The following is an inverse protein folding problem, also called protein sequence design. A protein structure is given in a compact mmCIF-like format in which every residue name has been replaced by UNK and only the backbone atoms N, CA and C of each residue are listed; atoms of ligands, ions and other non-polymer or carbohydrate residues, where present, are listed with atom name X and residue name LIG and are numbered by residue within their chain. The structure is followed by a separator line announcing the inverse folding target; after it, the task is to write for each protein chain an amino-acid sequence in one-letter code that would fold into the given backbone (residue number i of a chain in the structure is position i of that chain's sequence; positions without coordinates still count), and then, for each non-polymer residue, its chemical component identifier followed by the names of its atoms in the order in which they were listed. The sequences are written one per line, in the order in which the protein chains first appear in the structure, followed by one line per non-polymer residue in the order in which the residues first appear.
data_IF_405372303283
#
_entry.id   IF_405372303283
#
_cell.length_a   1.000
_cell.length_b   1.000
_cell.length_c   1.000
_cell.angle_alpha   90.00
_cell.angle_beta   90.00
_cell.angle_gamma   90.00
#
_symmetry.space_group_name_H-M   'P 1'
#
loop_
_entity.id
_entity.type
_entity.pdbx_description
1 polymer ?
#
# COMPACT_ATOMS: atom_id res chain seq x y z
N UNK A 1 16.63 8.95 27.39
CA UNK A 1 15.40 8.35 27.05
C UNK A 1 15.42 8.00 25.66
N UNK A 2 15.52 6.75 25.17
CA UNK A 2 15.34 6.35 23.80
C UNK A 2 14.06 6.30 23.36
N UNK A 3 13.91 7.52 21.97
CA UNK A 3 12.35 7.90 21.46
C UNK A 3 12.32 6.21 20.76
N UNK A 4 11.38 5.64 21.11
CA UNK A 4 10.71 4.36 20.72
C UNK A 4 10.21 5.24 19.13
N UNK A 5 11.05 4.05 17.74
CA UNK A 5 10.07 4.40 16.72
C UNK A 5 8.89 4.53 16.45
N UNK A 6 8.31 3.49 17.18
CA UNK A 6 6.73 3.23 16.72
C UNK A 6 5.99 4.27 17.76
N UNK A 7 6.71 5.24 19.03
CA UNK A 7 5.92 6.71 19.18
C UNK A 7 5.80 7.72 18.19
N UNK A 8 7.20 7.57 17.33
CA UNK A 8 7.07 8.80 16.76
C UNK A 8 5.77 8.89 15.53
N UNK A 9 6.14 7.51 15.01
CA UNK A 9 4.78 7.41 13.57
C UNK A 9 3.76 7.38 14.44
N UNK A 10 3.08 7.47 15.66
CA UNK A 10 1.80 7.44 16.16
C UNK A 10 1.52 8.93 16.39
N UNK A 11 2.63 9.83 16.44
CA UNK A 11 2.08 11.19 16.84
C UNK A 11 2.01 12.11 15.68
N UNK A 12 3.10 11.70 14.42
CA UNK A 12 3.14 12.42 13.59
C UNK A 12 2.30 12.10 12.02
N UNK A 13 0.82 12.82 12.33
CA UNK A 13 -0.27 12.46 11.72
C UNK A 13 -0.16 12.85 10.48
N UNK A 14 0.83 14.10 9.95
CA UNK A 14 1.60 14.15 8.66
C UNK A 14 1.86 13.33 7.77
N UNK A 15 2.78 12.33 7.81
CA UNK A 15 3.74 11.48 7.90
C UNK A 15 2.77 10.46 7.70
N UNK A 16 1.57 10.07 8.83
CA UNK A 16 0.63 9.05 8.53
C UNK A 16 -0.57 9.30 7.28
N UNK A 17 -1.33 10.39 7.28
CA UNK A 17 -2.08 10.67 6.04
C UNK A 17 -1.57 10.89 4.92
N UNK A 18 0.20 11.25 4.53
CA UNK A 18 0.65 11.12 3.37
C UNK A 18 1.22 10.00 3.13
N UNK A 19 1.30 8.64 4.00
CA UNK A 19 1.17 7.46 3.63
C UNK A 19 0.12 6.91 3.12
N UNK A 20 -1.26 6.99 3.67
CA UNK A 20 -2.11 6.59 3.30
C UNK A 20 -2.42 6.72 2.44
N UNK A 21 -1.86 8.74 1.65
CA UNK A 21 -2.31 8.57 0.39
C UNK A 21 -1.67 8.26 -1.25
N UNK A 22 -0.11 7.56 -0.46
CA UNK A 22 0.03 6.61 -1.09
C UNK A 22 -0.45 5.30 -1.54
N UNK A 23 -0.31 5.07 -0.56
CA UNK A 23 -1.49 3.69 -0.80
C UNK A 23 -2.88 4.03 -1.21
N UNK A 24 -3.32 4.49 -1.11
CA UNK A 24 -4.51 4.75 -2.06
C UNK A 24 -4.16 5.43 -3.64
N UNK A 25 -2.92 5.66 -4.17
CA UNK A 25 -2.54 6.29 -5.35
C UNK A 25 -1.90 4.67 -5.84
N UNK A 26 -1.41 3.87 -5.05
CA UNK A 26 -0.89 2.63 -5.30
C UNK A 26 -1.96 1.56 -6.16
N UNK A 27 -3.20 1.39 -4.95
CA UNK A 27 -3.95 0.57 -5.44
C UNK A 27 -4.75 0.85 -6.65
N UNK A 28 -4.90 2.37 -6.27
CA UNK A 28 -5.45 2.62 -7.85
C UNK A 28 -4.92 2.59 -9.24
N UNK A 29 -3.40 2.41 -9.44
CA UNK A 29 -3.08 2.32 -10.22
C UNK A 29 -2.62 1.02 -10.54
N UNK A 30 -3.15 -0.09 -9.47
CA UNK A 30 -3.17 -1.75 -9.93
C UNK A 30 -4.62 -1.71 -10.54
N UNK A 31 -5.54 -1.34 -9.92
CA UNK A 31 -6.63 -1.24 -10.29
C UNK A 31 -7.07 -1.16 -11.73
N UNK A 32 -6.17 0.35 -12.18
CA UNK A 32 -6.26 0.54 -13.46
C UNK A 32 -5.71 -0.54 -14.73
N UNK A 33 -4.11 -1.51 -14.01
CA UNK A 33 -3.65 -2.12 -14.98
C UNK A 33 -4.67 -3.41 -14.89
N UNK A 34 -5.33 -3.76 -13.81
CA UNK A 34 -6.09 -5.24 -13.72
C UNK A 34 -7.33 -4.53 -14.50
N UNK A 35 -7.73 -3.90 -14.53
CA UNK A 35 -8.80 -3.48 -15.34
C UNK A 35 -8.50 -2.85 -16.95
N UNK A 36 -7.25 -2.75 -17.30
CA UNK A 36 -7.34 -2.15 -18.65
C UNK A 36 -6.24 -2.99 -19.75
N UNK A 37 -5.51 -3.47 -18.64
CA UNK A 37 -5.03 -4.71 -18.79
C UNK A 37 -4.77 -5.64 -18.28
N UNK A 38 -5.38 -6.37 -18.80
CA UNK A 38 -5.80 -8.03 -17.94
C UNK A 38 -4.71 -9.26 -18.19
N UNK A 39 -4.46 -9.07 -19.33
CA UNK A 39 -3.83 -10.09 -19.98
C UNK A 39 -2.03 -10.11 -19.26
N UNK A 40 -1.59 -8.51 -18.70
CA UNK A 40 -0.70 -8.31 -18.19
C UNK A 40 -0.47 -8.83 -16.76
N UNK A 41 -1.58 -7.77 -16.10
CA UNK A 41 -1.88 -8.54 -15.01
C UNK A 41 -1.98 -9.83 -14.30
N UNK A 42 -2.21 -10.86 -15.47
CA UNK A 42 -2.44 -12.31 -15.34
C UNK A 42 -0.67 -12.83 -15.42
N UNK A 43 0.11 -12.05 -15.91
CA UNK A 43 1.33 -12.57 -16.33
C UNK A 43 2.28 -12.49 -15.38
N UNK A 44 1.93 -11.28 -14.45
CA UNK A 44 2.19 -10.88 -13.08
C UNK A 44 1.66 -11.21 -11.77
N UNK A 45 0.94 -12.34 -12.05
CA UNK A 45 0.06 -12.84 -10.87
C UNK A 45 0.98 -12.88 -9.20
N UNK A 46 2.43 -12.58 -9.34
CA UNK A 46 3.12 -12.34 -7.74
C UNK A 46 2.85 -10.72 -7.49
N UNK A 47 2.09 -9.66 -8.36
CA UNK A 47 1.51 -8.39 -7.35
C UNK A 47 0.17 -8.68 -7.55
N UNK A 48 0.20 -8.21 -6.12
CA UNK A 48 -1.53 -8.45 -5.66
C UNK A 48 -2.37 -7.47 -5.66
N UNK A 49 -2.97 -7.37 -7.37
CA UNK A 49 -3.77 -6.51 -7.90
C UNK A 49 -4.43 -5.83 -7.23
N UNK A 50 -6.16 -6.55 -6.71
CA UNK A 50 -6.76 -6.90 -6.26
C UNK A 50 -7.16 -6.78 -4.71
N UNK A 51 -5.71 -7.41 -4.24
CA UNK A 51 -5.66 -6.98 -2.68
C UNK A 51 -4.88 -5.33 -2.63
N UNK A 52 -4.21 -4.73 -3.49
CA UNK A 52 -3.83 -3.64 -2.94
C UNK A 52 -5.16 -2.40 -3.47
N UNK A 53 -6.49 -2.71 -4.20
CA UNK A 53 -7.32 -1.89 -4.59
C UNK A 53 -8.12 -2.24 -3.58
N UNK A 54 -8.47 -3.08 -2.72
CA UNK A 54 -9.44 -3.44 -1.95
C UNK A 54 -8.60 -2.67 -0.76
N UNK A 55 -7.26 -2.92 -0.64
CA UNK A 55 -7.01 -1.78 0.71
C UNK A 55 -6.56 -0.30 0.32
N UNK A 56 -7.03 -0.02 -0.58
CA UNK A 56 -7.46 1.87 -0.99
C UNK A 56 -8.97 1.45 -0.77
N UNK A 57 -9.58 0.77 -0.99
CA UNK A 57 -11.08 1.12 -0.61
C UNK A 57 -11.29 1.04 0.80
N UNK A 58 -10.70 0.19 1.88
CA UNK A 58 -10.91 0.38 3.15
C UNK A 58 -10.22 1.13 3.93
N UNK A 59 -9.04 1.87 3.14
CA UNK A 59 -8.37 3.21 3.83
C UNK A 59 -9.06 4.95 2.88
N UNK A 60 -9.87 4.65 1.83
CA UNK A 60 -10.75 5.86 2.11
C UNK A 60 -11.93 5.40 2.66
N UNK A 61 -12.92 4.57 2.77
CA UNK A 61 -13.90 4.48 3.59
C UNK A 61 -13.38 5.05 5.09
N UNK A 62 -12.63 5.06 5.47
CA UNK A 62 -12.14 6.24 6.74
C UNK A 62 -12.21 4.52 8.12
N UNK A 63 -11.77 3.71 7.60
CA UNK A 63 -11.11 2.46 9.09
C UNK A 63 -10.28 2.80 9.58
N UNK A 64 -9.36 3.81 9.66
CA UNK A 64 -8.63 4.15 10.50
C UNK A 64 -7.97 3.88 11.47
N UNK A 65 -8.76 3.58 12.51
CA UNK A 65 -8.71 3.31 13.61
C UNK A 65 -8.64 2.27 13.85
N UNK A 66 -9.08 0.66 13.19
CA UNK A 66 -8.94 -0.85 12.97
C UNK A 66 -7.57 -1.09 12.20
N UNK A 67 -6.95 -0.05 11.69
CA UNK A 67 -5.46 -1.03 10.39
C UNK A 67 -4.35 -0.13 10.80
N UNK A 68 -4.21 0.33 12.04
CA UNK A 68 -3.04 1.33 12.39
C UNK A 68 -1.56 0.13 12.61
N UNK A 69 -2.06 -1.57 13.16
CA UNK A 69 -1.13 -2.05 12.95
C UNK A 69 -0.93 -2.91 12.01
N UNK A 70 -2.11 -3.00 10.94
CA UNK A 70 -2.15 -3.91 9.33
C UNK A 70 -1.14 -2.63 8.44
N UNK A 71 -1.55 -1.24 8.44
CA UNK A 71 -0.59 0.25 7.52
C UNK A 71 0.24 -0.46 8.10
N UNK A 72 1.00 -0.41 9.21
CA UNK A 72 2.54 -0.42 9.14
C UNK A 72 3.01 -1.44 9.25
N UNK A 73 2.46 -2.85 9.32
CA UNK A 73 3.33 -4.10 8.43
C UNK A 73 3.11 -3.76 7.31
N UNK A 74 2.31 -3.49 6.36
CA UNK A 74 2.18 -3.27 5.00
C UNK A 74 3.42 -2.38 4.72
N UNK A 75 3.56 -1.49 5.04
CA UNK A 75 4.32 -0.18 5.01
C UNK A 75 5.75 -0.70 4.81
N UNK A 76 6.18 -1.03 5.71
CA UNK A 76 7.75 -2.40 6.25
C UNK A 76 7.89 -3.27 5.37
N UNK A 77 7.01 -4.06 4.63
CA UNK A 77 7.16 -4.99 3.98
C UNK A 77 6.63 -5.01 2.22
N UNK A 78 5.45 -4.46 2.06
CA UNK A 78 5.03 -4.21 0.30
C UNK A 78 5.89 -3.25 -0.24
N UNK A 79 6.08 -2.33 0.15
CA UNK A 79 6.94 -1.08 -1.00
C UNK A 79 8.00 -1.46 -1.49
N UNK A 80 9.02 -2.17 -0.72
CA UNK A 80 9.94 -3.14 -0.90
C UNK A 80 9.80 -3.82 -1.86
N UNK A 81 9.27 -4.90 -1.60
CA UNK A 81 8.82 -6.20 -2.59
C UNK A 81 8.13 -5.63 -3.59
N UNK A 82 6.62 -4.81 -3.59
CA UNK A 82 6.74 -3.92 -5.30
C UNK A 82 7.85 -3.50 -5.68
N UNK A 83 8.39 -2.92 -5.53
CA UNK A 83 9.63 -1.79 -5.95
C UNK A 83 10.72 -2.77 -6.64
N UNK A 84 10.51 -3.97 -6.03
CA UNK A 84 11.76 -5.04 -6.65
C UNK A 84 11.15 -5.39 -7.73
N UNK A 85 9.68 -5.56 -7.95
CA UNK A 85 9.08 -6.57 -8.93
C UNK A 85 9.01 -5.36 -10.36
N UNK A 86 9.16 -4.18 -10.15
CA UNK A 86 9.42 -3.26 -11.06
C UNK A 86 9.97 -3.45 -12.44
N UNK A 87 11.44 -3.75 -12.25
CA UNK A 87 12.86 -3.96 -12.96
C UNK A 87 12.51 -5.60 -13.77
N UNK A 88 11.57 -6.40 -13.36
CA UNK A 88 11.08 -7.51 -13.60
C UNK A 88 9.43 -7.51 -14.68
N UNK A 89 8.93 -5.90 -14.96
CA UNK A 89 7.83 -5.73 -15.57
C UNK A 89 8.45 -5.37 -17.46
N UNK A 90 9.74 -5.20 -16.87
CA UNK A 90 10.51 -5.00 -18.28
C UNK A 90 9.87 -6.11 -20.17
#
# INVERSE_FOLDING_TARGET
MATNPANTWQADRKTRDAVVRDLEVIGEACNNVAKNHPAFASQHSEVPWGFAYEMRNALSNGYFTVYHAIVWQTIQQDPAKLRSQIPALS
#
